data_IF_941809528366
#
_entry.id   IF_941809528366
#
_cell.length_a   1.000
_cell.length_b   1.000
_cell.length_c   1.000
_cell.angle_alpha   90.00
_cell.angle_beta   90.00
_cell.angle_gamma   90.00
#
_symmetry.space_group_name_H-M   'P 1'
#
loop_
_entity.id
_entity.type
_entity.pdbx_description
1 polymer ?
#
# COMPACT_ATOMS: atom_id res chain seq x y z
N UNK A 1 -39.00 11.46 17.56
CA UNK A 1 -39.38 11.62 15.83
C UNK A 1 -40.41 11.11 15.88
N UNK A 2 -40.84 9.67 16.37
CA UNK A 2 -41.31 8.81 16.01
C UNK A 2 -43.36 9.38 16.97
N UNK A 3 -42.61 9.85 17.93
CA UNK A 3 -44.28 10.33 19.36
C UNK A 3 -44.28 12.27 18.21
N UNK A 4 -43.36 12.49 17.98
CA UNK A 4 -43.25 14.06 17.58
C UNK A 4 -43.77 13.93 15.79
N UNK A 5 -44.40 12.77 15.37
CA UNK A 5 -44.90 12.71 13.63
C UNK A 5 -44.15 13.20 13.01
N UNK A 6 -42.38 13.09 13.13
CA UNK A 6 -41.39 13.38 12.21
C UNK A 6 -41.22 11.91 11.30
N UNK A 7 -41.65 10.74 11.84
CA UNK A 7 -41.46 9.67 11.19
C UNK A 7 -42.61 8.45 11.53
N UNK A 8 -43.47 7.76 10.57
CA UNK A 8 -44.91 6.92 10.23
C UNK A 8 -44.34 6.02 10.63
N UNK A 9 -45.29 4.91 11.18
CA UNK A 9 -45.35 3.40 11.60
C UNK A 9 -44.85 2.84 10.05
N UNK A 10 -45.10 3.03 8.88
CA UNK A 10 -44.88 2.83 7.25
C UNK A 10 -43.05 3.26 7.22
N UNK A 11 -42.40 4.07 7.72
CA UNK A 11 -41.05 4.08 7.50
C UNK A 11 -40.60 3.53 8.53
N UNK A 12 -40.88 3.26 9.48
CA UNK A 12 -40.66 2.57 10.26
C UNK A 12 -40.50 0.81 10.41
N UNK A 13 -41.37 0.24 9.51
CA UNK A 13 -41.97 -0.80 8.74
C UNK A 13 -40.91 -0.94 7.80
N UNK A 14 -40.87 -0.28 6.85
CA UNK A 14 -39.51 -0.07 5.61
C UNK A 14 -38.15 -0.47 6.15
N UNK A 15 -37.78 0.59 7.31
CA UNK A 15 -36.45 0.46 7.75
C UNK A 15 -36.51 -1.12 8.55
N UNK A 16 -37.51 -1.43 9.10
CA UNK A 16 -37.07 -3.03 10.13
C UNK A 16 -37.19 -3.65 9.12
N UNK A 17 -38.13 -3.97 7.86
CA UNK A 17 -38.54 -4.92 7.07
C UNK A 17 -37.15 -5.22 6.23
N UNK A 18 -36.24 -4.31 6.03
CA UNK A 18 -34.95 -4.18 5.14
C UNK A 18 -33.39 -4.87 6.06
N UNK A 19 -33.76 -4.64 7.17
CA UNK A 19 -32.93 -5.11 8.10
C UNK A 19 -33.05 -7.14 8.57
N UNK A 20 -34.70 -7.43 8.66
CA UNK A 20 -35.16 -8.25 8.80
C UNK A 20 -34.91 -9.46 7.54
N UNK A 21 -35.19 -8.52 6.50
CA UNK A 21 -35.16 -9.32 5.37
C UNK A 21 -33.81 -10.13 4.94
N UNK A 22 -32.30 -9.24 5.50
CA UNK A 22 -31.31 -9.58 5.37
C UNK A 22 -31.34 -10.62 6.08
N UNK A 23 -31.57 -10.47 7.38
CA UNK A 23 -31.29 -11.43 8.49
C UNK A 23 -31.95 -12.91 8.30
N UNK A 24 -33.14 -12.98 7.67
CA UNK A 24 -33.74 -14.44 6.67
C UNK A 24 -33.10 -15.09 5.90
N UNK A 25 -32.67 -14.08 4.77
CA UNK A 25 -31.74 -14.48 3.99
C UNK A 25 -30.23 -14.90 4.13
N UNK A 26 -30.00 -14.84 5.36
CA UNK A 26 -29.11 -15.00 5.75
C UNK A 26 -28.77 -16.31 6.69
N UNK A 27 -30.09 -16.67 7.04
CA UNK A 27 -30.54 -17.84 7.67
C UNK A 27 -30.23 -17.52 8.98
N UNK A 28 -30.18 -16.60 9.66
CA UNK A 28 -30.04 -16.26 11.20
C UNK A 28 -30.94 -16.60 11.91
N UNK A 29 -32.21 -16.61 11.75
CA UNK A 29 -33.07 -17.69 12.48
C UNK A 29 -32.95 -19.11 13.03
N UNK A 30 -32.66 -19.78 11.64
CA UNK A 30 -32.77 -20.73 12.13
C UNK A 30 -30.85 -21.65 12.51
N UNK A 31 -29.87 -20.62 11.81
CA UNK A 31 -28.79 -21.11 12.79
C UNK A 31 -28.03 -19.56 12.37
N UNK A 32 -28.08 -19.12 13.75
CA UNK A 32 -27.17 -18.01 13.97
C UNK A 32 -25.38 -18.28 13.87
N UNK A 33 -25.12 -19.38 14.26
CA UNK A 33 -24.24 -19.54 14.80
C UNK A 33 -22.84 -19.71 13.45
N UNK A 34 -21.96 -18.94 14.25
CA UNK A 34 -20.66 -19.57 13.11
C UNK A 34 -19.70 -20.69 13.79
N UNK A 35 -18.82 -21.22 12.73
CA UNK A 35 -17.70 -22.02 13.14
C UNK A 35 -16.25 -21.54 12.82
N UNK A 36 -15.78 -20.89 14.12
CA UNK A 36 -14.30 -20.68 13.92
C UNK A 36 -13.09 -21.14 13.53
N UNK A 37 -13.71 -22.54 13.61
CA UNK A 37 -12.60 -23.37 13.21
C UNK A 37 -12.79 -22.92 11.46
N UNK A 38 -13.59 -23.23 11.38
CA UNK A 38 -14.03 -23.07 9.38
C UNK A 38 -13.54 -21.63 8.98
N UNK A 39 -13.93 -20.64 9.76
CA UNK A 39 -13.60 -19.09 9.46
C UNK A 39 -11.81 -18.88 9.53
N UNK A 40 -11.38 -19.63 10.29
CA UNK A 40 -9.48 -19.99 10.04
C UNK A 40 -9.12 -20.67 9.03
N UNK A 41 -9.84 -21.85 8.66
CA UNK A 41 -9.56 -22.31 7.27
C UNK A 41 -9.63 -21.74 6.11
N UNK A 42 -10.67 -20.63 5.82
CA UNK A 42 -11.19 -20.36 4.91
C UNK A 42 -10.37 -18.89 4.36
N UNK A 43 -10.49 -18.05 6.00
CA UNK A 43 -9.79 -16.77 5.75
C UNK A 43 -8.26 -17.07 5.28
N UNK A 44 -8.14 -15.99 4.11
CA UNK A 44 -6.29 -16.40 3.39
C UNK A 44 -6.35 -17.61 3.08
N UNK A 45 -7.18 -18.49 2.92
CA UNK A 45 -6.82 -19.89 2.23
C UNK A 45 -5.80 -19.59 0.99
N UNK A 46 -5.62 -20.43 0.25
CA UNK A 46 -4.07 -20.49 -0.85
C UNK A 46 -4.89 -20.03 -2.08
N UNK A 47 -6.49 -20.23 -1.81
CA UNK A 47 -7.13 -19.70 -3.57
C UNK A 47 -7.51 -18.29 -2.98
N UNK A 48 -7.47 -17.92 -1.75
CA UNK A 48 -7.78 -16.49 -1.68
C UNK A 48 -6.22 -15.63 -1.99
N UNK A 49 -5.71 -16.09 -1.44
CA UNK A 49 -3.93 -15.58 -1.34
C UNK A 49 -3.60 -15.53 -2.80
N UNK A 50 -4.29 -16.51 -3.96
CA UNK A 50 -4.23 -16.31 -5.40
C UNK A 50 -4.65 -15.46 -5.78
N UNK A 51 -5.90 -15.53 -5.54
CA UNK A 51 -6.89 -13.95 -6.06
C UNK A 51 -6.41 -12.54 -5.72
N UNK A 52 -6.11 -12.90 -4.61
CA UNK A 52 -5.20 -11.23 -4.07
C UNK A 52 -3.94 -11.20 -5.21
N UNK A 53 -3.09 -12.26 -5.44
CA UNK A 53 -2.08 -11.73 -6.34
C UNK A 53 -2.73 -11.07 -7.84
N UNK A 54 -3.62 -12.00 -8.19
CA UNK A 54 -4.37 -12.21 -9.55
C UNK A 54 -4.89 -10.79 -10.04
N UNK A 55 -5.41 -10.22 -8.36
CA UNK A 55 -6.19 -8.84 -8.41
C UNK A 55 -4.65 -7.64 -8.35
N UNK A 56 -4.10 -7.85 -7.68
CA UNK A 56 -2.91 -6.87 -7.58
C UNK A 56 -1.98 -6.89 -9.13
N UNK A 57 -2.26 -7.93 -9.90
CA UNK A 57 -1.59 -8.02 -11.26
C UNK A 57 -2.30 -7.34 -11.83
N UNK A 58 -3.39 -7.62 -12.32
CA UNK A 58 -4.80 -6.71 -13.11
C UNK A 58 -4.86 -5.33 -12.65
N UNK A 59 -4.65 -5.39 -11.28
CA UNK A 59 -4.59 -3.91 -11.01
C UNK A 59 -3.54 -2.88 -11.43
N UNK A 60 -2.02 -3.53 -11.12
CA UNK A 60 -1.21 -2.69 -11.60
C UNK A 60 -0.96 -1.85 -12.88
N UNK A 61 -0.64 -0.78 -13.20
CA UNK A 61 -0.62 -0.07 -14.82
C UNK A 61 0.31 0.05 -14.92
N UNK A 62 1.05 -0.25 -16.12
CA UNK A 62 2.63 0.20 -16.42
C UNK A 62 2.44 1.42 -17.72
N UNK A 63 2.43 2.70 -16.96
CA UNK A 63 2.55 3.96 -17.40
C UNK A 63 3.30 4.56 -18.58
N UNK A 64 4.45 4.12 -18.19
CA UNK A 64 5.54 4.25 -19.50
C UNK A 64 6.63 2.92 -19.53
N UNK A 65 7.18 2.51 -20.32
CA UNK A 65 8.46 1.47 -20.81
C UNK A 65 9.03 1.85 -22.13
N UNK A 66 10.34 2.37 -21.68
CA UNK A 66 11.43 2.47 -22.75
C UNK A 66 11.92 1.11 -22.93
N UNK A 67 11.78 0.23 -23.00
CA UNK A 67 12.24 -0.61 -22.95
C UNK A 67 12.66 -1.69 -21.94
N UNK A 68 13.30 -1.11 -20.49
CA UNK A 68 13.70 -1.16 -19.53
C UNK A 68 13.02 -2.46 -19.23
N UNK A 69 11.73 -2.80 -19.05
CA UNK A 69 11.11 -3.93 -18.58
C UNK A 69 11.02 -4.91 -19.48
N UNK A 70 10.88 -6.35 -19.32
CA UNK A 70 11.36 -6.46 -18.42
C UNK A 70 12.60 -6.44 -17.71
N UNK A 71 12.96 -6.42 -16.86
CA UNK A 71 14.78 -6.26 -16.25
C UNK A 71 15.75 -7.47 -16.67
N UNK A 72 16.18 -7.67 -17.12
CA UNK A 72 17.13 -8.51 -18.01
C UNK A 72 17.91 -9.31 -16.28
N UNK A 73 18.08 -10.29 -17.18
CA UNK A 73 18.52 -11.98 -15.86
C UNK A 73 19.96 -11.65 -15.82
N UNK A 74 20.42 -10.59 -16.38
CA UNK A 74 22.18 -10.39 -16.85
C UNK A 74 22.87 -9.09 -16.03
N UNK A 75 21.52 -8.72 -15.60
CA UNK A 75 22.26 -7.93 -14.50
C UNK A 75 22.79 -8.43 -13.04
N UNK A 76 23.39 -7.77 -12.79
CA UNK A 76 24.50 -8.71 -11.80
C UNK A 76 24.06 -7.43 -10.16
N UNK A 77 23.29 -6.23 -10.62
CA UNK A 77 23.22 -5.64 -9.12
C UNK A 77 21.80 -4.78 -9.39
N UNK A 78 21.32 -5.01 -8.38
CA UNK A 78 19.83 -3.93 -8.59
C UNK A 78 19.89 -3.25 -7.38
N UNK A 79 19.37 -1.82 -7.33
CA UNK A 79 19.11 -1.19 -6.09
C UNK A 79 17.38 -1.06 -6.00
N UNK A 80 16.98 -1.46 -4.80
CA UNK A 80 15.74 -1.43 -4.55
C UNK A 80 15.85 0.00 -3.13
N UNK A 81 15.30 1.44 -3.23
CA UNK A 81 15.02 2.45 -2.95
C UNK A 81 13.96 2.88 -3.42
N UNK A 82 13.41 3.64 -1.95
CA UNK A 82 12.35 4.36 -1.60
C UNK A 82 11.47 4.22 -0.44
N UNK A 83 11.10 4.74 0.17
CA UNK A 83 9.91 5.05 1.77
C UNK A 83 9.02 3.81 1.58
N UNK A 84 8.82 3.59 -0.19
CA UNK A 84 7.64 2.29 0.17
C UNK A 84 8.14 1.01 -0.58
N UNK A 85 9.77 0.98 -0.59
CA UNK A 85 10.15 -0.58 -1.07
C UNK A 85 9.89 -1.80 0.09
N UNK A 86 10.06 -1.56 1.23
CA UNK A 86 10.06 -2.21 2.33
C UNK A 86 8.89 -1.97 3.47
N UNK A 87 7.76 -1.74 2.64
CA UNK A 87 6.63 -1.01 4.21
C UNK A 87 5.62 -1.85 3.98
N UNK A 88 5.16 -2.66 4.43
CA UNK A 88 3.99 -3.64 4.31
C UNK A 88 2.94 -3.07 4.50
N UNK A 89 2.92 -2.00 5.92
CA UNK A 89 1.92 -1.74 5.83
C UNK A 89 1.12 -0.35 4.42
N UNK A 90 2.09 -0.18 3.96
CA UNK A 90 1.96 1.16 3.32
C UNK A 90 1.19 0.38 1.91
N UNK A 91 1.39 -0.71 1.50
CA UNK A 91 1.02 -1.43 0.54
C UNK A 91 -0.61 -2.14 0.82
N UNK A 92 -1.14 -2.13 1.90
CA UNK A 92 -2.10 -2.94 2.86
C UNK A 92 -3.12 -1.64 2.62
N UNK A 93 -3.12 -0.66 2.67
CA UNK A 93 -3.69 0.64 2.90
C UNK A 93 -4.36 1.01 4.34
N UNK A 94 -5.17 1.36 4.66
CA UNK A 94 -6.33 1.48 5.88
C UNK A 94 -7.22 0.33 6.43
N UNK A 95 -7.69 0.56 7.58
CA UNK A 95 -8.57 -0.43 8.06
C UNK A 95 -8.41 -1.86 7.94
N UNK A 96 -6.53 -2.30 7.49
CA UNK A 96 -6.24 -3.37 7.65
C UNK A 96 -5.92 -3.89 9.26
N UNK A 97 -6.64 -4.91 9.35
CA UNK A 97 -5.89 -5.63 10.99
C UNK A 97 -4.21 -6.34 10.66
N UNK A 98 -3.38 -5.87 11.58
CA UNK A 98 -2.20 -6.30 11.91
C UNK A 98 -2.14 -7.61 11.63
N UNK A 99 -0.91 -8.10 10.67
CA UNK A 99 -0.69 -8.77 10.15
C UNK A 99 1.05 -9.64 10.61
N UNK A 100 1.42 -10.52 10.94
CA UNK A 100 2.99 -11.31 10.58
C UNK A 100 3.30 -10.42 9.66
N UNK A 101 4.83 -9.57 9.13
CA UNK A 101 5.50 -9.46 8.55
C UNK A 101 5.41 -10.54 7.10
N UNK A 102 5.91 -11.63 7.79
CA UNK A 102 5.61 -12.81 7.02
C UNK A 102 5.11 -12.97 5.63
N UNK A 103 3.75 -12.66 6.09
CA UNK A 103 2.69 -12.79 5.69
C UNK A 103 2.18 -11.76 4.40
N UNK A 104 3.53 -10.69 4.06
CA UNK A 104 3.10 -9.53 3.38
C UNK A 104 4.94 -9.55 2.26
N UNK A 105 4.11 -9.91 1.52
CA UNK A 105 4.98 -9.84 0.15
C UNK A 105 5.42 -8.50 -0.21
N UNK A 106 6.72 -7.60 0.39
CA UNK A 106 6.78 -6.25 -0.63
C UNK A 106 7.63 -6.36 -1.74
N UNK A 107 7.30 -4.87 -2.21
CA UNK A 107 8.22 -4.99 -3.41
C UNK A 107 9.22 -5.57 -3.41
N UNK A 108 10.47 -5.38 -2.34
CA UNK A 108 11.80 -6.06 -2.51
C UNK A 108 11.92 -7.49 -1.69
N UNK A 109 10.64 -7.46 -1.62
CA UNK A 109 10.70 -9.27 -1.45
C UNK A 109 10.57 -10.17 -2.79
N UNK A 110 9.74 -9.49 -3.35
CA UNK A 110 9.17 -9.68 -4.53
C UNK A 110 10.72 -9.69 -5.50
N UNK A 111 11.32 -8.56 -5.83
CA UNK A 111 12.54 -8.36 -6.72
C UNK A 111 13.39 -9.24 -5.67
N UNK A 112 13.82 -9.70 -4.84
CA UNK A 112 14.63 -10.86 -4.49
C UNK A 112 14.38 -12.07 -4.57
N UNK A 113 13.46 -12.66 -4.20
CA UNK A 113 12.65 -13.63 -4.95
C UNK A 113 12.21 -13.68 -6.24
N UNK A 114 12.62 -13.05 -6.91
CA UNK A 114 13.51 -13.77 -8.68
C UNK A 114 14.11 -13.18 -8.90
N UNK A 115 15.19 -12.17 -8.63
CA UNK A 115 16.10 -12.75 -8.85
C UNK A 115 17.24 -13.67 -8.04
N UNK A 116 16.60 -14.16 -7.43
CA UNK A 116 17.61 -15.61 -6.00
C UNK A 116 18.87 -14.98 -5.74
N UNK A 117 19.36 -16.21 -6.04
CA UNK A 117 21.36 -15.99 -5.63
C UNK A 117 22.16 -15.14 -6.61
N UNK A 118 21.65 -14.98 -8.22
CA UNK A 118 22.73 -14.66 -9.36
C UNK A 118 22.59 -13.27 -9.23
N UNK A 119 21.64 -12.70 -8.50
CA UNK A 119 21.54 -10.66 -8.47
C UNK A 119 21.51 -10.11 -7.17
N UNK A 120 22.49 -9.54 -6.82
CA UNK A 120 22.56 -8.90 -5.68
C UNK A 120 21.53 -7.65 -5.64
N UNK A 121 20.50 -7.43 -4.53
CA UNK A 121 19.91 -6.95 -4.56
C UNK A 121 20.20 -5.83 -3.26
N UNK A 122 20.14 -4.77 -3.21
CA UNK A 122 20.66 -4.02 -2.23
C UNK A 122 19.37 -2.80 -2.26
N UNK A 123 19.18 -2.51 -0.75
CA UNK A 123 17.75 -1.97 0.19
C UNK A 123 18.82 -0.22 0.60
N UNK A 124 18.26 0.22 0.31
CA UNK A 124 17.86 1.88 0.86
C UNK A 124 16.68 2.29 1.38
N UNK A 125 16.45 3.06 1.82
CA UNK A 125 14.87 3.65 2.02
C UNK A 125 14.99 5.05 1.60
N UNK A 126 15.87 5.63 1.93
CA UNK A 126 16.55 7.52 1.59
C UNK A 126 15.85 7.96 2.24
N UNK A 127 14.46 8.18 1.57
CA UNK A 127 13.47 8.82 3.04
C UNK A 127 12.40 8.23 3.68
N UNK A 128 11.93 9.16 4.30
CA UNK A 128 10.31 8.89 4.87
C UNK A 128 9.08 9.47 4.03
N UNK A 129 7.72 9.19 3.90
CA UNK A 129 6.80 9.59 3.23
C UNK A 129 6.54 10.89 3.28
N UNK A 130 6.44 11.17 4.73
CA UNK A 130 6.56 12.62 5.26
C UNK A 130 7.55 13.16 6.54
N UNK A 131 7.93 12.55 6.81
CA UNK A 131 9.19 12.73 7.65
C UNK A 131 10.37 13.20 6.98
N UNK A 132 10.65 14.74 6.95
CA UNK A 132 12.19 15.51 6.48
C UNK A 132 13.34 15.16 7.10
N UNK A 133 13.15 14.51 8.72
CA UNK A 133 14.37 14.27 9.25
C UNK A 133 15.35 13.25 9.08
N UNK A 134 14.35 12.40 8.74
CA UNK A 134 15.22 10.93 8.32
C UNK A 134 15.84 11.01 7.45
N UNK A 135 16.37 11.43 6.90
CA UNK A 135 16.44 11.17 5.14
C UNK A 135 18.20 10.92 4.98
N UNK A 136 18.00 9.96 4.04
CA UNK A 136 19.88 9.37 3.95
C UNK A 136 19.80 9.53 1.94
N UNK A 137 19.09 10.49 1.71
CA UNK A 137 19.12 10.12 0.31
C UNK A 137 20.97 10.23 -0.29
N UNK A 138 22.15 10.65 0.17
CA UNK A 138 23.53 10.28 0.05
C UNK A 138 23.57 8.48 0.00
N UNK A 139 22.83 7.88 0.60
CA UNK A 139 22.64 6.41 0.75
C UNK A 139 22.03 5.77 -0.15
N UNK A 140 21.04 6.50 -0.42
CA UNK A 140 20.44 6.01 -1.67
C UNK A 140 20.82 6.29 -3.32
N UNK A 141 21.47 7.29 -3.04
CA UNK A 141 22.52 7.48 -4.78
C UNK A 141 23.59 6.27 -4.47
N UNK A 142 24.38 6.47 -3.32
CA UNK A 142 25.60 4.93 -3.36
C UNK A 142 25.16 3.76 -3.71
N UNK A 143 24.26 3.74 -3.52
CA UNK A 143 23.12 2.08 -3.80
C UNK A 143 23.02 2.13 -5.58
N UNK A 144 22.54 3.46 -6.00
CA UNK A 144 21.93 3.87 -7.16
C UNK A 144 23.18 3.39 -8.10
N UNK A 145 24.43 4.16 -7.69
CA UNK A 145 25.48 4.51 -8.38
C UNK A 145 26.46 3.13 -8.80
N UNK A 146 26.31 1.80 -7.74
CA UNK A 146 26.52 0.78 -7.57
C UNK A 146 26.15 -0.40 -8.33
N UNK A 147 24.64 0.54 -8.58
CA UNK A 147 23.51 -0.79 -9.52
C UNK A 147 23.72 -0.84 -11.05
N UNK A 148 23.31 -2.31 -11.30
CA UNK A 148 22.81 -1.95 -13.20
C UNK A 148 21.59 -1.50 -13.38
N UNK A 149 20.56 -1.33 -12.49
CA UNK A 149 19.64 -1.01 -12.52
C UNK A 149 19.04 -0.50 -11.30
N UNK A 150 18.07 0.62 -11.11
CA UNK A 150 17.22 1.38 -10.18
C UNK A 150 15.92 0.82 -10.18
N UNK A 151 15.21 0.39 -8.87
CA UNK A 151 13.88 0.59 -8.38
C UNK A 151 13.58 1.14 -7.49
N UNK A 152 12.67 2.09 -7.67
CA UNK A 152 12.70 3.82 -7.22
C UNK A 152 11.11 3.44 -6.75
N UNK A 153 10.59 2.91 -5.26
CA UNK A 153 9.24 2.60 -4.33
C UNK A 153 8.55 3.59 -3.83
N UNK A 154 8.03 5.13 -4.56
CA UNK A 154 7.66 6.05 -3.29
C UNK A 154 5.78 6.18 -3.43
N UNK A 155 5.48 7.66 -3.45
CA UNK A 155 3.94 7.48 -3.32
C UNK A 155 3.16 8.16 -1.97
N UNK A 156 2.31 7.15 -1.51
CA UNK A 156 1.91 8.10 -0.10
C UNK A 156 1.17 6.79 1.06
N UNK A 157 0.46 6.54 1.83
CA UNK A 157 0.04 6.12 2.79
C UNK A 157 -0.91 5.78 3.50
N UNK A 158 -2.08 5.34 3.57
CA UNK A 158 -3.11 5.49 4.27
C UNK A 158 -3.34 4.00 5.63
N UNK A 159 -1.99 3.96 5.87
CA UNK A 159 -1.50 3.36 7.21
C UNK A 159 -1.47 3.27 8.26
N UNK A 160 -2.69 2.94 9.23
CA UNK A 160 -2.07 3.30 10.54
C UNK A 160 -0.88 2.56 11.20
N UNK A 161 -0.36 3.73 12.35
CA UNK A 161 0.73 2.97 13.31
C UNK A 161 0.19 2.06 14.37
N UNK A 162 -0.74 1.50 13.85
CA UNK A 162 -1.56 1.16 15.03
C UNK A 162 -0.86 1.01 16.59
N UNK A 163 -0.75 2.62 17.23
CA UNK A 163 -0.17 2.54 18.02
C UNK A 163 -2.05 3.32 18.39
N UNK A 164 -2.94 3.70 17.86
CA UNK A 164 -4.17 4.94 17.57
C UNK A 164 -5.09 3.70 18.53
N UNK A 165 -5.60 4.58 19.67
CA UNK A 165 -6.54 4.05 21.00
C UNK A 165 -7.70 4.22 20.30
N UNK A 166 -8.67 3.21 20.51
CA UNK A 166 -10.23 3.70 19.87
C UNK A 166 -10.79 3.64 21.21
N UNK A 167 -11.77 4.38 21.15
CA UNK A 167 -12.85 4.99 22.21
C UNK A 167 -14.41 3.65 22.21
N UNK A 168 -14.79 3.53 23.14
CA UNK A 168 -16.07 2.36 23.23
C UNK A 168 -17.01 1.88 22.55
N UNK A 169 -16.76 3.40 21.20
CA UNK A 169 -17.82 2.92 20.47
C UNK A 169 -17.46 2.28 18.88
N UNK A 170 -16.02 2.23 18.97
CA UNK A 170 -15.05 1.89 17.56
C UNK A 170 -14.38 3.12 16.90
N UNK A 171 -14.46 4.39 17.45
CA UNK A 171 -14.07 5.60 16.84
C UNK A 171 -12.47 5.65 17.17
N UNK A 172 -11.57 5.75 16.37
CA UNK A 172 -9.97 5.72 16.83
C UNK A 172 -10.30 7.37 17.33
N UNK A 173 -9.03 7.60 18.50
CA UNK A 173 -8.74 8.48 18.74
C UNK A 173 -7.54 9.26 17.79
N UNK A 174 -7.46 10.58 18.01
CA UNK A 174 -5.99 11.20 17.45
C UNK A 174 -5.57 10.84 18.02
N UNK A 175 -3.87 10.52 17.73
CA UNK A 175 -2.71 9.99 18.60
C UNK A 175 -1.88 11.47 18.37
N UNK A 176 -2.07 12.40 20.02
CA UNK A 176 -2.07 13.38 19.98
C UNK A 176 -0.23 13.45 20.27
N UNK A 177 0.77 12.22 19.75
CA UNK A 177 1.72 11.88 20.32
C UNK A 177 2.75 12.49 18.66
N UNK A 178 4.06 13.37 19.12
CA UNK A 178 4.89 13.92 18.43
C UNK A 178 5.49 13.40 17.72
N UNK A 179 4.92 12.32 16.74
CA UNK A 179 5.95 11.36 16.06
C UNK A 179 5.20 11.10 14.91
N UNK A 180 5.37 12.03 13.91
CA UNK A 180 4.98 12.07 12.45
C UNK A 180 5.25 10.17 11.49
N UNK A 181 4.05 9.96 11.96
CA UNK A 181 3.22 8.54 11.39
C UNK A 181 3.57 9.14 9.50
N UNK A 182 3.91 8.45 8.81
CA UNK A 182 3.55 7.83 7.41
C UNK A 182 2.47 8.14 6.66
N UNK A 183 1.23 7.69 7.41
CA UNK A 183 0.17 8.13 6.98
C UNK A 183 -0.53 9.54 6.85
N UNK A 184 -0.68 9.58 5.25
CA UNK A 184 -0.98 11.04 4.95
C UNK A 184 -2.43 11.09 4.26
N UNK A 185 -3.18 10.17 4.32
CA UNK A 185 -4.44 10.58 3.67
C UNK A 185 -5.12 8.60 4.18
N UNK A 186 -6.24 8.85 4.67
CA UNK A 186 -7.20 8.23 5.04
C UNK A 186 -8.32 8.49 6.14
N UNK A 187 -8.86 7.77 7.31
CA UNK A 187 -9.95 8.12 7.89
C UNK A 187 -9.06 9.88 9.10
N UNK A 188 -9.88 10.20 9.42
CA UNK A 188 -9.20 11.50 9.99
C UNK A 188 -7.69 12.70 9.31
N UNK A 189 -7.20 11.81 7.89
CA UNK A 189 -6.07 12.62 7.37
C UNK A 189 -6.59 12.73 6.25
N UNK A 190 -6.16 14.28 5.84
CA UNK A 190 -6.07 14.58 4.60
C UNK A 190 -5.00 14.89 3.90
N UNK A 191 -4.80 15.30 2.45
CA UNK A 191 -3.50 16.59 1.91
C UNK A 191 -4.10 17.51 1.36
N UNK A 192 -3.36 18.50 1.33
CA UNK A 192 -3.95 20.06 0.58
C UNK A 192 -2.89 19.69 -0.80
N UNK A 193 -2.35 19.07 -1.35
CA UNK A 193 -1.95 18.76 -2.21
C UNK A 193 -1.90 16.90 -2.80
N UNK A 194 -1.56 17.25 -4.41
CA UNK A 194 -0.89 16.19 -4.95
C UNK A 194 0.02 15.56 -5.03
N UNK A 195 1.06 16.77 -5.07
CA UNK A 195 2.75 16.33 -5.41
C UNK A 195 2.92 15.16 -3.82
N UNK A 196 3.99 14.38 -4.06
CA UNK A 196 4.70 13.45 -3.46
C UNK A 196 5.38 14.35 -2.26
N UNK A 197 4.92 14.19 -0.74
CA UNK A 197 4.97 14.59 0.85
C UNK A 197 6.77 14.17 0.70
N UNK A 198 7.08 14.82 1.95
CA UNK A 198 8.68 14.67 2.28
C UNK A 198 9.92 15.39 1.56
N UNK A 199 10.63 14.00 1.18
CA UNK A 199 11.98 14.52 0.94
C UNK A 199 11.31 13.61 -0.79
N UNK A 200 10.56 13.05 -0.88
CA UNK A 200 10.76 11.84 -1.75
C UNK A 200 10.97 12.58 -3.59
N UNK A 201 10.85 13.80 -3.76
CA UNK A 201 10.49 14.36 -4.97
C UNK A 201 12.64 14.89 -5.20
N UNK A 202 12.78 14.94 -3.72
CA UNK A 202 14.25 15.56 -3.60
C UNK A 202 14.80 13.66 -3.85
N UNK A 203 14.63 12.83 -3.54
CA UNK A 203 15.22 11.22 -3.99
C UNK A 203 14.96 11.14 -5.22
N UNK A 204 13.86 11.43 -5.72
CA UNK A 204 13.87 11.06 -7.43
C UNK A 204 14.78 11.80 -8.15
N UNK A 205 14.65 13.20 -7.84
CA UNK A 205 15.96 14.05 -8.24
C UNK A 205 17.21 13.37 -8.45
N UNK A 206 17.72 12.95 -6.48
CA UNK A 206 19.42 12.64 -6.93
C UNK A 206 19.61 11.00 -6.97
N UNK A 207 18.56 10.45 -7.11
CA UNK A 207 18.46 9.10 -7.75
C UNK A 207 18.50 9.34 -9.57
N UNK A 208 17.94 9.74 -9.93
CA UNK A 208 18.04 10.48 -11.49
C UNK A 208 19.04 11.14 -12.27
N UNK A 209 19.61 11.48 -11.07
CA UNK A 209 20.89 12.48 -11.87
C UNK A 209 22.15 11.16 -11.76
N UNK A 210 21.93 10.05 -11.15
CA UNK A 210 22.84 8.64 -11.43
C UNK A 210 23.11 8.42 -12.83
N UNK A 211 22.08 8.87 -13.66
CA UNK A 211 21.90 8.39 -15.09
C UNK A 211 22.12 6.78 -14.94
N UNK A 212 21.71 5.74 -13.93
CA UNK A 212 21.29 4.57 -14.01
C UNK A 212 19.93 4.09 -14.42
N UNK A 213 19.93 2.91 -15.41
CA UNK A 213 18.10 2.58 -15.38
C UNK A 213 17.43 2.56 -14.44
N UNK A 214 16.03 3.56 -14.20
CA UNK A 214 15.09 4.00 -13.89
C UNK A 214 13.90 3.12 -13.71
N UNK A 215 13.66 2.43 -12.63
CA UNK A 215 12.19 2.07 -12.72
C UNK A 215 11.89 2.79 -11.74
N UNK A 216 10.80 3.63 -11.85
CA UNK A 216 9.65 4.57 -10.77
C UNK A 216 8.28 3.19 -9.96
N UNK A 217 7.94 3.24 -9.17
CA UNK A 217 6.83 2.48 -8.81
C UNK A 217 6.17 3.20 -7.53
N UNK A 218 4.77 3.70 -8.15
CA UNK A 218 4.13 4.33 -6.98
C UNK A 218 3.00 3.49 -6.26
N UNK A 219 3.17 3.95 -5.09
CA UNK A 219 1.97 2.84 -3.80
C UNK A 219 1.47 3.85 -3.47
N UNK A 220 -0.01 4.25 -3.76
CA UNK A 220 -0.82 4.89 -3.60
C UNK A 220 -2.10 4.82 -3.46
N UNK A 221 -2.75 5.73 -2.60
CA UNK A 221 -4.50 5.19 -2.27
C UNK A 221 -5.03 5.76 -3.35
N UNK A 222 -4.78 7.35 -3.92
CA UNK A 222 -5.06 8.34 -4.56
C UNK A 222 -4.31 8.88 -6.33
N UNK A 223 -4.67 9.23 -7.29
CA UNK A 223 -3.40 9.45 -8.10
C UNK A 223 -3.09 11.09 -7.56
N UNK A 224 -1.91 10.61 -7.30
CA UNK A 224 -0.58 11.59 -7.25
C UNK A 224 0.13 12.14 -8.94
N UNK A 225 0.57 13.41 -8.55
CA UNK A 225 1.48 13.99 -9.69
C UNK A 225 2.45 13.00 -9.95
N UNK A 226 2.51 12.91 -11.08
CA UNK A 226 3.95 12.10 -11.16
C UNK A 226 4.88 12.81 -12.43
N UNK A 227 4.58 14.00 -12.67
CA UNK A 227 5.13 14.83 -13.87
C UNK A 227 6.46 14.72 -13.82
N UNK A 228 7.64 15.00 -13.31
CA UNK A 228 8.82 14.45 -13.17
C UNK A 228 9.23 13.19 -12.94
N UNK A 229 8.71 12.17 -12.27
CA UNK A 229 9.13 10.74 -12.28
C UNK A 229 8.72 10.60 -13.86
N UNK A 230 7.85 10.92 -14.66
CA UNK A 230 7.68 10.45 -16.14
C UNK A 230 8.76 11.17 -17.03
N UNK A 231 9.25 12.41 -16.03
CA UNK A 231 10.38 12.60 -17.73
C UNK A 231 11.72 12.08 -17.21
N UNK A 232 12.20 11.40 -15.72
CA UNK A 232 13.32 11.02 -15.72
C UNK A 232 13.44 9.37 -15.66
N UNK A 233 12.13 8.86 -15.41
CA UNK A 233 11.92 7.00 -15.46
C UNK A 233 12.13 6.51 -17.04
N UNK A 234 12.71 5.42 -17.26
CA UNK A 234 12.54 4.98 -18.27
C UNK A 234 11.40 3.81 -18.49
N UNK A 235 11.20 3.56 -17.11
CA UNK A 235 9.63 2.71 -16.67
C UNK A 235 9.04 3.05 -15.51
N UNK A 236 7.97 3.62 -15.62
CA UNK A 236 6.68 4.00 -14.49
C UNK A 236 5.51 3.42 -14.88
N UNK A 237 5.21 3.08 -13.15
CA UNK A 237 3.93 2.26 -12.98
C UNK A 237 3.20 2.74 -11.83
N UNK A 238 1.99 2.36 -11.95
CA UNK A 238 1.60 2.49 -10.83
C UNK A 238 0.90 1.39 -10.03
N UNK A 239 1.08 0.77 -8.66
CA UNK A 239 0.19 -0.48 -8.23
C UNK A 239 -0.86 -0.13 -7.22
N UNK A 240 -1.34 0.98 -7.17
CA UNK A 240 -2.21 1.65 -6.00
C UNK A 240 -1.67 0.83 -4.31
N UNK A 241 -2.93 0.76 -4.00
CA UNK A 241 -2.43 -0.53 -2.90
C UNK A 241 -2.72 -2.19 -3.14
N UNK A 242 -1.36 -2.34 -3.39
CA UNK A 242 -1.49 -4.38 -3.89
C UNK A 242 -1.86 -5.31 -3.08
N UNK A 243 -1.89 -4.68 -1.89
CA UNK A 243 -2.42 -5.87 -0.86
C UNK A 243 -1.47 -6.75 -0.37
N UNK A 244 -1.67 -8.00 0.34
CA UNK A 244 -0.70 -8.76 0.90
C UNK A 244 -0.04 -9.73 0.42
N UNK A 245 0.08 -9.62 -1.14
CA UNK A 245 0.99 -9.79 -2.80
C UNK A 245 1.42 -9.24 -3.39
N UNK A 246 1.34 -7.92 -3.04
CA UNK A 246 1.79 -6.76 -3.80
C UNK A 246 3.58 -7.04 -4.40
N UNK A 247 4.58 -7.79 -3.80
CA UNK A 247 5.71 -8.10 -4.14
C UNK A 247 5.81 -9.28 -5.18
N UNK A 248 4.63 -10.38 -5.25
CA UNK A 248 4.44 -11.06 -6.10
C UNK A 248 4.16 -10.74 -7.44
N UNK A 249 3.25 -9.70 -7.53
CA UNK A 249 2.76 -9.11 -8.44
C UNK A 249 3.71 -8.57 -9.58
#
# INVERSE_FOLDING_TARGET
AFDEGLITMADLDRAVSNVLSMKFRLGLFDNPYVQPKRAREVCRSTEHKKLAQKVAEEGTVLLKNDGILPLSRTMKRIAVIGPNADMPYNQLGDYTAPQPREEISTVLDGIRAVAGGNVEVVYERGCAIRDTTSADIPAAVRAAEGADAVVLVVGGSSARDFKTKYIATGAATVDESKTLSDMECGEGFDRATLSLLGKQEQLIEAVAKTGKPLVIVYIEGRPLLMNRAAEVANALLTAWYPGEQGGKA
#
